data_IF_691622104384
#
_entry.id   IF_691622104384
#
_cell.length_a   1.000
_cell.length_b   1.000
_cell.length_c   1.000
_cell.angle_alpha   90.00
_cell.angle_beta   90.00
_cell.angle_gamma   90.00
#
_symmetry.space_group_name_H-M   'P 1'
#
loop_
_entity.id
_entity.type
_entity.pdbx_description
1 polymer ?
#
# COMPACT_ATOMS: atom_id res chain seq x y z
N UNK A 1 -5.59 -10.63 -12.69
CA UNK A 1 -6.18 -8.55 -12.38
C UNK A 1 -5.69 -7.95 -11.30
N UNK A 2 -5.09 -6.85 -11.74
CA UNK A 2 -4.23 -5.94 -11.51
C UNK A 2 -5.44 -4.94 -10.41
N UNK A 3 -5.11 -5.09 -9.17
CA UNK A 3 -6.42 -4.59 -8.02
C UNK A 3 -5.94 -2.65 -8.00
N UNK A 4 -6.52 -2.08 -8.36
CA UNK A 4 -6.38 -0.42 -7.62
C UNK A 4 -7.41 0.09 -7.24
N UNK A 5 -6.78 0.76 -5.97
CA UNK A 5 -8.03 1.53 -5.04
C UNK A 5 -7.28 2.95 -4.88
N UNK A 6 -8.26 3.52 -4.33
CA UNK A 6 -7.54 5.36 -4.16
C UNK A 6 -8.10 5.43 -2.57
N UNK A 7 -7.12 5.91 -2.03
CA UNK A 7 -7.36 6.15 -0.40
C UNK A 7 -7.67 7.42 -0.19
N UNK A 8 -8.57 7.93 -0.41
CA UNK A 8 -8.49 9.83 0.23
C UNK A 8 -8.02 10.11 1.55
N UNK A 9 -7.37 10.59 1.64
CA UNK A 9 -6.57 11.24 3.08
C UNK A 9 -6.54 12.97 2.81
N UNK A 10 -6.87 13.30 4.23
CA UNK A 10 -6.51 14.67 4.72
C UNK A 10 -5.00 15.04 5.28
N UNK A 11 -5.10 15.65 4.81
CA UNK A 11 -3.45 16.41 5.42
C UNK A 11 -1.84 16.35 3.97
N UNK A 12 -1.20 16.44 4.62
CA UNK A 12 -0.02 15.90 3.81
C UNK A 12 0.56 14.70 3.27
N UNK A 13 0.82 14.51 2.17
CA UNK A 13 1.05 13.20 1.82
C UNK A 13 2.18 12.01 2.30
N UNK A 14 3.10 12.85 2.67
CA UNK A 14 4.46 12.44 3.66
C UNK A 14 3.59 11.74 4.91
N UNK A 15 2.60 12.60 5.46
CA UNK A 15 2.07 11.84 6.92
C UNK A 15 0.98 10.35 6.68
N UNK A 16 0.23 10.42 5.56
CA UNK A 16 -0.34 9.00 5.27
C UNK A 16 0.52 8.29 4.60
N UNK A 17 1.35 8.41 3.87
CA UNK A 17 3.03 7.89 3.24
C UNK A 17 3.77 7.42 4.52
N UNK A 18 3.71 7.72 5.79
CA UNK A 18 4.64 7.71 6.64
C UNK A 18 3.70 6.31 7.67
N UNK A 19 2.61 6.74 7.57
CA UNK A 19 1.38 5.66 8.13
C UNK A 19 1.33 4.45 7.40
N UNK A 20 1.18 4.64 5.89
CA UNK A 20 1.25 3.38 5.23
C UNK A 20 2.61 2.52 5.48
N UNK A 21 3.68 3.53 5.55
CA UNK A 21 5.38 2.70 5.23
C UNK A 21 5.16 1.65 6.67
N UNK A 22 4.64 2.41 7.44
CA UNK A 22 4.51 1.64 9.26
C UNK A 22 3.77 0.68 9.22
N UNK A 23 2.73 0.10 8.59
CA UNK A 23 1.62 -0.62 8.20
C UNK A 23 2.33 -1.71 7.44
N UNK A 24 3.07 -1.28 6.52
CA UNK A 24 3.83 -1.86 5.71
C UNK A 24 5.25 -2.57 6.58
N UNK A 25 6.25 -1.76 7.21
CA UNK A 25 7.15 -2.68 7.74
C UNK A 25 6.45 -2.95 9.36
N UNK A 26 5.50 -2.93 9.73
CA UNK A 26 5.14 -3.84 10.94
C UNK A 26 4.69 -5.02 10.00
N UNK A 27 4.27 -5.69 8.95
CA UNK A 27 3.82 -6.39 8.21
C UNK A 27 4.95 -6.86 7.70
N UNK A 28 6.47 -6.69 8.07
CA UNK A 28 7.62 -7.23 7.44
C UNK A 28 7.94 -7.02 6.08
N UNK A 29 7.03 -6.13 5.78
CA UNK A 29 7.31 -5.18 4.36
C UNK A 29 8.27 -4.34 4.35
N UNK A 30 8.29 -4.00 2.96
CA UNK A 30 9.51 -2.38 2.49
C UNK A 30 8.53 -1.92 1.63
N UNK A 31 8.62 -0.52 1.88
CA UNK A 31 8.02 0.13 0.89
C UNK A 31 8.97 1.12 0.27
N UNK A 32 9.43 1.44 -0.88
CA UNK A 32 10.32 1.82 -1.46
C UNK A 32 9.61 3.48 -2.36
N UNK A 33 10.38 4.63 -2.39
CA UNK A 33 10.11 5.75 -3.20
C UNK A 33 9.85 6.94 -2.36
N UNK A 34 9.17 7.84 -3.14
CA UNK A 34 9.25 9.37 -2.65
C UNK A 34 7.60 9.92 -2.10
N UNK A 35 7.73 11.02 -1.68
CA UNK A 35 6.00 11.44 -1.15
C UNK A 35 5.11 11.72 -2.41
N UNK A 36 5.55 11.60 -3.44
CA UNK A 36 4.51 11.77 -4.91
C UNK A 36 4.26 9.95 -5.49
N UNK A 37 5.00 9.23 -5.99
CA UNK A 37 5.03 7.84 -5.63
C UNK A 37 6.14 6.83 -5.60
N UNK A 38 5.77 5.62 -5.76
CA UNK A 38 6.86 4.95 -5.57
C UNK A 38 5.93 3.06 -5.50
N UNK A 39 6.91 1.97 -5.04
CA UNK A 39 6.76 0.63 -4.91
C UNK A 39 6.62 0.34 -3.31
N UNK A 40 6.08 -0.90 -2.80
CA UNK A 40 5.79 -1.43 -2.33
C UNK A 40 5.84 -3.10 -1.91
N UNK A 41 6.24 -3.59 -1.37
CA UNK A 41 6.43 -5.26 -1.15
C UNK A 41 5.99 -5.57 0.44
N UNK A 42 5.00 -6.55 0.38
CA UNK A 42 5.28 -7.37 2.01
C UNK A 42 4.83 -8.71 1.72
N UNK A 43 5.49 -9.55 2.60
CA UNK A 43 5.84 -11.12 2.55
C UNK A 43 4.35 -11.12 3.01
N UNK A 44 3.80 -12.40 2.29
CA UNK A 44 2.44 -12.77 2.41
C UNK A 44 2.76 -14.43 2.67
N UNK A 45 2.99 -15.09 3.89
CA UNK A 45 3.73 -16.49 3.69
C UNK A 45 4.86 -16.69 2.95
N UNK A 46 4.59 -17.50 1.87
CA UNK A 46 5.72 -18.09 1.16
C UNK A 46 5.65 -17.25 -0.20
N UNK A 47 5.05 -16.27 -0.39
CA UNK A 47 5.26 -15.66 -1.38
C UNK A 47 5.47 -13.66 -0.84
N UNK A 48 5.64 -12.57 -1.67
CA UNK A 48 5.42 -11.80 -1.92
C UNK A 48 4.33 -10.89 -2.57
N UNK A 49 3.84 -10.21 -1.78
CA UNK A 49 2.72 -9.04 -2.75
C UNK A 49 3.64 -7.68 -2.87
N UNK A 50 3.38 -7.31 -4.19
CA UNK A 50 3.92 -6.02 -4.57
C UNK A 50 3.15 -5.46 -5.40
N UNK A 51 3.39 -4.34 -4.89
CA UNK A 51 2.47 -2.62 -5.07
C UNK A 51 3.40 -1.15 -5.46
N UNK A 52 2.14 -0.74 -5.97
CA UNK A 52 2.81 0.76 -6.35
C UNK A 52 1.88 1.78 -5.87
N UNK A 53 2.20 2.71 -5.74
CA UNK A 53 1.19 3.86 -4.93
C UNK A 53 2.24 5.33 -5.65
N UNK A 54 0.97 6.01 -5.39
CA UNK A 54 1.23 7.32 -6.28
C UNK A 54 -0.32 8.20 -5.67
N UNK A 55 0.53 9.51 -5.28
CA UNK A 55 -0.57 10.41 -4.47
C UNK A 55 -0.42 11.20 -6.01
N UNK A 56 -2.02 11.70 -5.83
CA UNK A 56 -2.55 12.65 -6.78
C UNK A 56 -3.55 13.02 -6.02
N UNK A 57 -4.40 14.77 -6.36
CA UNK A 57 -5.22 15.33 -5.64
C UNK A 57 -5.62 14.90 -4.49
N UNK A 58 -4.60 14.68 -3.57
CA UNK A 58 -5.16 14.90 -2.06
C UNK A 58 -5.70 12.83 -1.90
N UNK A 59 -5.36 11.95 -2.77
CA UNK A 59 -5.73 10.89 -2.82
C UNK A 59 -4.21 9.73 -3.50
N UNK A 60 -4.45 8.57 -2.42
CA UNK A 60 -3.12 7.97 -2.38
C UNK A 60 -3.89 6.66 -3.10
N UNK A 61 -3.24 6.53 -4.69
CA UNK A 61 -3.71 5.64 -5.51
C UNK A 61 -2.97 4.41 -5.46
N UNK A 62 -3.34 3.34 -4.89
CA UNK A 62 -2.61 2.12 -4.85
C UNK A 62 -2.84 1.00 -5.96
N UNK A 63 -1.59 0.80 -6.60
CA UNK A 63 -1.91 -0.09 -7.81
C UNK A 63 -1.18 -1.75 -7.63
N UNK A 64 -1.71 -2.36 -7.11
CA UNK A 64 -1.12 -4.17 -7.10
C UNK A 64 -1.09 -4.46 -8.37
N UNK A 65 0.48 -5.11 -8.80
CA UNK A 65 0.71 -5.12 -9.88
C UNK A 65 1.51 -6.57 -9.72
N UNK A 66 1.74 -7.18 -8.67
CA UNK A 66 2.24 -8.43 -8.17
C UNK A 66 1.41 -9.12 -7.06
N UNK A 67 0.16 -10.15 -7.11
CA UNK A 67 -0.16 -10.87 -5.54
C UNK A 67 -0.09 -11.82 -5.91
N UNK A 68 0.02 -12.55 -5.23
CA UNK A 68 -0.45 -14.52 -5.10
C UNK A 68 -1.56 -14.71 -5.05
N UNK A 69 -2.27 -15.36 -5.79
CA UNK A 69 -3.52 -15.94 -6.31
C UNK A 69 -4.35 -15.91 -4.94
N UNK A 70 -3.66 -16.20 -3.75
CA UNK A 70 -4.27 -16.61 -2.83
C UNK A 70 -4.51 -15.57 -1.69
N UNK A 71 -4.04 -14.44 -2.00
CA UNK A 71 -4.43 -12.81 -1.53
C UNK A 71 -5.24 -11.86 -2.64
N UNK A 72 -6.29 -12.24 -1.70
CA UNK A 72 -7.41 -11.18 -2.04
C UNK A 72 -7.43 -9.52 -1.97
N UNK A 73 -7.61 -8.44 -2.64
CA UNK A 73 -7.02 -7.08 -2.83
C UNK A 73 -8.17 -6.45 -1.35
N UNK A 74 -8.88 -7.28 -1.00
CA UNK A 74 -9.69 -7.08 0.49
C UNK A 74 -8.95 -7.62 1.25
N UNK A 75 -7.55 -8.34 1.47
CA UNK A 75 -6.94 -8.60 2.42
C UNK A 75 -6.03 -7.58 2.90
N UNK A 76 -5.63 -6.99 1.85
CA UNK A 76 -4.27 -5.79 1.23
C UNK A 76 -4.90 -4.32 1.74
N UNK A 77 -6.24 -4.36 1.49
CA UNK A 77 -6.96 -3.38 2.38
C UNK A 77 -7.54 -3.46 3.56
N UNK A 78 -7.98 -4.07 4.16
CA UNK A 78 -8.29 -4.68 5.38
C UNK A 78 -6.66 -4.41 6.42
N UNK A 79 -5.42 -4.63 5.83
CA UNK A 79 -4.48 -4.28 6.22
C UNK A 79 -3.94 -3.04 6.62
N UNK A 80 -4.24 -2.03 5.71
CA UNK A 80 -3.72 -0.79 5.14
C UNK A 80 -4.93 -0.19 5.96
N UNK A 81 -5.99 -0.26 5.88
CA UNK A 81 -7.27 0.20 6.69
C UNK A 81 -7.07 -0.46 7.84
N UNK A 82 -6.39 -0.96 8.26
CA UNK A 82 -6.29 -1.73 9.80
C UNK A 82 -5.31 -0.75 10.52
N UNK A 83 -4.10 -0.26 9.61
CA UNK A 83 -3.43 0.22 10.31
C UNK A 83 -3.40 1.84 10.02
N UNK A 84 -4.24 2.46 8.99
CA UNK A 84 -4.71 3.55 8.27
C UNK A 84 -5.76 4.60 10.03
N UNK A 85 -6.08 3.68 10.05
CA UNK A 85 -7.31 3.37 11.41
C UNK A 85 -6.79 4.26 12.42
#
# INVERSE_FOLDING_TARGET
>A
MAHNFDIPFEGTAETILAKAKRAIESGNGTMTGDSAAGSFSLPAGISKVKGEYAVEDNKLKITITDKPIYVSGDMIENILKKHLS
#
